data_IF_630569099354
#
_entry.id   IF_630569099354
#
_cell.length_a   1.000
_cell.length_b   1.000
_cell.length_c   1.000
_cell.angle_alpha   90.00
_cell.angle_beta   90.00
_cell.angle_gamma   90.00
#
_symmetry.space_group_name_H-M   'P 1'
#
loop_
_entity.id
_entity.type
_entity.pdbx_description
1 polymer ?
#
# COMPACT_ATOMS: atom_id res chain seq x y z
N UNK A 1 11.27 22.11 13.57
CA UNK A 1 11.59 20.97 12.03
C UNK A 1 10.70 19.93 11.93
N UNK A 2 9.79 19.70 11.14
CA UNK A 2 9.50 18.48 10.87
C UNK A 2 10.33 17.12 11.17
N UNK A 3 9.89 15.78 11.72
CA UNK A 3 10.03 15.13 11.88
C UNK A 3 10.06 14.38 10.52
N UNK A 4 11.36 14.15 10.10
CA UNK A 4 11.22 12.95 8.69
C UNK A 4 11.83 11.91 8.86
N UNK A 5 12.09 11.09 10.22
CA UNK A 5 12.37 9.88 10.82
C UNK A 5 11.97 9.03 10.21
N UNK A 6 11.82 7.54 9.59
CA UNK A 6 11.29 7.13 9.84
C UNK A 6 11.72 5.60 9.86
N UNK A 7 10.84 4.42 10.60
CA UNK A 7 11.37 3.28 10.65
C UNK A 7 11.27 2.29 9.47
N UNK A 8 11.99 1.90 9.13
CA UNK A 8 11.89 0.57 8.47
C UNK A 8 11.70 -1.05 8.76
N UNK A 9 10.50 -1.57 8.32
CA UNK A 9 10.50 -3.12 8.53
C UNK A 9 10.29 -3.70 7.61
N UNK A 10 10.85 -4.77 7.64
CA UNK A 10 10.66 -5.76 6.28
C UNK A 10 10.35 -6.97 7.46
N UNK A 11 8.54 -7.09 6.92
CA UNK A 11 7.75 -8.76 8.25
C UNK A 11 8.03 -10.00 7.30
N UNK A 12 8.60 -9.46 6.08
CA UNK A 12 8.46 -11.04 5.22
C UNK A 12 7.69 -11.57 4.60
N UNK A 13 7.17 -13.13 4.75
CA UNK A 13 6.39 -13.38 4.25
C UNK A 13 4.99 -13.51 5.66
N UNK A 14 3.57 -12.83 5.89
CA UNK A 14 3.41 -13.00 7.02
C UNK A 14 1.55 -13.27 6.68
N UNK A 15 1.02 -13.78 7.35
CA UNK A 15 -0.41 -13.88 7.39
C UNK A 15 -0.81 -12.43 7.31
N UNK A 16 -2.52 -12.36 6.92
CA UNK A 16 -3.02 -10.94 6.26
C UNK A 16 -3.69 -10.41 7.84
N UNK A 17 -3.94 -10.91 8.72
CA UNK A 17 -4.54 -10.66 9.48
C UNK A 17 -3.65 -9.81 10.43
N UNK A 18 -2.64 -10.98 10.76
CA UNK A 18 -1.24 -10.96 12.18
C UNK A 18 -0.79 -9.27 11.54
N UNK A 19 -0.72 -8.97 9.87
CA UNK A 19 0.17 -8.21 9.34
C UNK A 19 -1.01 -6.80 10.08
N UNK A 20 -2.33 -6.92 9.75
CA UNK A 20 -3.48 -6.43 9.80
C UNK A 20 -3.77 -5.68 11.86
N UNK A 21 -3.21 -6.54 12.15
CA UNK A 21 -3.12 -5.68 13.58
C UNK A 21 -1.83 -5.83 14.29
N UNK A 22 -1.09 -5.78 13.43
CA UNK A 22 0.24 -5.33 13.63
C UNK A 22 -0.21 -3.42 13.25
N UNK A 23 -0.72 -3.56 11.84
CA UNK A 23 -0.90 -2.10 11.36
C UNK A 23 -1.50 -1.12 12.05
N UNK A 24 -2.93 -1.52 12.85
CA UNK A 24 -4.06 -0.99 14.02
C UNK A 24 -3.04 -0.57 14.55
N UNK A 25 -2.44 -1.30 15.60
CA UNK A 25 -1.56 -0.83 16.18
C UNK A 25 -0.52 0.02 16.41
N UNK A 26 0.56 0.46 15.19
CA UNK A 26 1.31 1.53 14.99
C UNK A 26 0.24 2.82 14.49
N UNK A 27 -1.00 2.36 14.03
CA UNK A 27 -1.94 3.24 13.31
C UNK A 27 -2.37 4.11 14.93
N UNK A 28 -2.94 3.28 16.14
CA UNK A 28 -3.74 3.55 16.83
C UNK A 28 -2.84 4.64 17.73
N UNK A 29 -1.61 3.60 18.18
CA UNK A 29 -0.60 4.37 18.98
C UNK A 29 -0.19 5.69 18.75
N UNK A 30 0.16 6.12 16.83
CA UNK A 30 0.40 7.45 16.66
C UNK A 30 -0.32 8.06 16.78
N UNK A 31 -2.02 7.77 16.41
CA UNK A 31 -3.01 9.03 16.49
C UNK A 31 -3.59 9.08 17.86
N UNK A 32 -3.22 8.33 18.86
CA UNK A 32 -3.77 8.39 20.34
C UNK A 32 -2.29 9.68 20.75
N UNK A 33 -1.00 8.92 20.43
CA UNK A 33 -0.56 10.32 20.75
C UNK A 33 -0.13 11.50 20.38
N UNK A 34 -0.67 11.66 18.91
CA UNK A 34 -0.99 12.89 18.18
C UNK A 34 -1.85 13.63 19.11
N UNK A 35 -3.16 13.20 19.43
CA UNK A 35 -4.14 13.45 20.19
C UNK A 35 -3.61 13.87 21.82
N UNK A 36 -2.98 13.22 22.21
CA UNK A 36 -2.49 13.81 23.46
C UNK A 36 -1.43 14.76 23.91
N UNK A 37 -0.26 14.95 22.58
CA UNK A 37 0.23 16.52 22.35
C UNK A 37 -0.58 17.52 21.99
N UNK A 38 -1.41 17.14 21.20
CA UNK A 38 -2.42 18.25 20.71
C UNK A 38 -3.33 18.86 22.12
N UNK A 39 -3.93 17.93 22.89
CA UNK A 39 -4.44 18.43 24.45
C UNK A 39 -3.36 19.33 25.50
N UNK A 40 -2.04 18.80 25.37
CA UNK A 40 -1.29 19.65 26.14
C UNK A 40 -0.87 20.87 25.58
N UNK A 41 -0.65 21.26 24.41
CA UNK A 41 -0.75 22.22 23.55
C UNK A 41 -1.83 22.74 24.04
N UNK A 42 -3.03 22.63 23.95
CA UNK A 42 -4.31 23.57 24.17
C UNK A 42 -4.19 23.75 25.79
N UNK A 43 -4.06 22.83 26.34
CA UNK A 43 -3.67 23.22 28.10
C UNK A 43 -2.92 24.26 28.55
N UNK A 44 -1.43 24.33 27.44
CA UNK A 44 -0.29 25.23 28.19
C UNK A 44 -0.74 26.44 27.78
N UNK A 45 -1.49 26.82 26.93
CA UNK A 45 -1.40 27.71 25.90
C UNK A 45 -0.58 27.99 24.88
N UNK A 46 -0.21 28.93 24.11
CA UNK A 46 0.12 29.34 22.67
C UNK A 46 1.91 29.66 23.22
N UNK A 47 2.37 29.59 24.13
CA UNK A 47 3.47 29.85 24.87
C UNK A 47 4.65 28.91 24.79
N UNK A 48 4.35 27.15 24.74
CA UNK A 48 5.23 26.27 25.31
C UNK A 48 5.04 25.52 23.94
N UNK A 49 6.02 24.55 22.86
CA UNK A 49 5.39 23.95 22.14
C UNK A 49 5.91 22.86 22.74
N UNK A 50 5.16 21.52 22.47
CA UNK A 50 5.45 20.30 22.80
C UNK A 50 6.30 19.62 21.48
N UNK A 51 8.02 19.24 21.99
CA UNK A 51 8.80 18.84 21.25
C UNK A 51 8.59 17.71 20.94
N UNK A 52 7.48 16.79 21.14
CA UNK A 52 7.21 15.16 21.58
C UNK A 52 6.77 14.91 19.75
N UNK A 53 7.53 14.22 19.33
CA UNK A 53 7.27 13.82 17.88
C UNK A 53 6.29 12.35 17.64
N UNK A 54 5.53 12.63 16.91
CA UNK A 54 4.78 11.10 16.24
C UNK A 54 6.00 10.56 15.54
N UNK A 55 5.77 8.91 15.39
CA UNK A 55 6.83 8.45 15.20
C UNK A 55 6.12 8.12 13.50
N UNK A 56 6.96 7.69 13.00
CA UNK A 56 6.41 7.16 11.41
C UNK A 56 7.22 6.03 10.72
N UNK A 57 6.07 4.79 9.93
CA UNK A 57 6.70 3.35 9.50
C UNK A 57 6.18 3.33 8.44
N UNK A 58 7.64 2.80 7.38
CA UNK A 58 7.89 1.74 6.14
C UNK A 58 7.46 0.42 6.81
N UNK A 59 6.26 -0.09 5.83
CA UNK A 59 6.76 -1.52 6.40
C UNK A 59 6.49 -2.03 5.32
N UNK A 60 7.49 -2.83 4.36
CA UNK A 60 7.33 -3.76 3.82
C UNK A 60 6.38 -5.25 4.06
N UNK A 61 6.31 -5.66 3.26
CA UNK A 61 5.76 -7.55 3.72
C UNK A 61 5.19 -8.04 2.34
N UNK A 62 5.05 -9.70 2.32
CA UNK A 62 4.32 -10.13 1.76
C UNK A 62 2.93 -11.06 1.96
N UNK A 63 2.21 -11.49 1.85
CA UNK A 63 1.17 -12.50 2.25
C UNK A 63 1.14 -14.08 1.58
N UNK A 64 0.89 -14.83 2.01
CA UNK A 64 -0.39 -15.97 1.96
C UNK A 64 -1.57 -15.43 0.94
N UNK A 65 -1.81 -16.35 0.42
CA UNK A 65 -2.90 -15.97 -1.00
C UNK A 65 -3.96 -15.36 0.46
N UNK A 66 -4.59 -14.33 -0.17
CA UNK A 66 -6.02 -13.96 0.43
C UNK A 66 -6.68 -12.92 -0.66
N UNK A 67 -8.05 -12.66 -0.14
CA UNK A 67 -8.78 -11.82 -1.10
C UNK A 67 -9.22 -10.71 0.45
N UNK A 68 -9.18 -9.46 0.02
CA UNK A 68 -9.47 -8.57 0.85
C UNK A 68 -10.56 -7.76 0.21
N UNK A 69 -12.03 -7.38 0.73
CA UNK A 69 -13.28 -6.37 0.25
C UNK A 69 -12.43 -5.02 1.23
N UNK A 70 -12.50 -4.01 0.48
CA UNK A 70 -12.41 -2.72 0.73
C UNK A 70 -14.08 -2.21 1.30
N UNK A 71 -14.08 -0.74 1.87
CA UNK A 71 -14.93 -0.51 2.36
C UNK A 71 -16.46 -0.17 0.97
N UNK A 72 -15.97 0.17 -0.29
CA UNK A 72 -16.27 0.17 -1.51
C UNK A 72 -16.58 -0.85 -2.30
N UNK A 73 -16.65 -1.74 -1.36
CA UNK A 73 -16.63 -3.69 -2.08
C UNK A 73 -18.04 -4.10 -1.79
N UNK A 74 -18.18 -5.10 -2.66
CA UNK A 74 -19.74 -6.24 -2.30
C UNK A 74 -19.06 -7.43 -2.13
N UNK A 75 -19.66 -8.53 -1.28
CA UNK A 75 -19.54 -9.51 -1.44
C UNK A 75 -19.40 -10.28 -2.33
N UNK A 76 -20.19 -9.77 -3.24
CA UNK A 76 -19.96 -10.97 -4.71
C UNK A 76 -19.55 -10.23 -5.73
N UNK A 77 -18.01 -9.68 -5.38
CA UNK A 77 -17.37 -9.58 -6.32
C UNK A 77 -16.05 -10.39 -6.08
N UNK A 78 -16.61 -11.42 -4.80
CA UNK A 78 -15.52 -12.73 -4.69
C UNK A 78 -16.49 -13.70 -5.60
N UNK A 79 -15.76 -14.33 -6.58
CA UNK A 79 -16.36 -15.16 -7.40
C UNK A 79 -16.22 -16.80 -6.80
N UNK A 80 -15.45 -16.99 -5.31
CA UNK A 80 -15.37 -17.64 -4.67
C UNK A 80 -16.53 -18.09 -3.34
N UNK A 81 -16.75 -19.57 -3.56
CA UNK A 81 -17.55 -19.82 -2.03
C UNK A 81 -16.27 -20.39 -0.79
N UNK A 82 -16.97 -20.22 0.19
CA UNK A 82 -16.20 -21.23 0.95
C UNK A 82 -15.16 -22.09 1.03
N UNK A 83 -15.59 -23.39 -0.14
CA UNK A 83 -15.46 -24.59 -0.72
C UNK A 83 -13.73 -24.37 -1.38
N UNK A 84 -14.16 -23.58 -2.58
CA UNK A 84 -12.77 -22.82 -3.52
C UNK A 84 -11.85 -22.16 -2.80
N UNK A 85 -12.56 -21.44 -1.87
CA UNK A 85 -11.29 -21.02 -0.87
C UNK A 85 -10.45 -21.67 -0.37
N UNK A 86 -10.91 -22.86 0.31
CA UNK A 86 -10.26 -23.72 1.13
C UNK A 86 -9.06 -24.82 -0.17
N UNK A 87 -10.06 -24.98 -1.25
CA UNK A 87 -8.85 -25.42 -2.68
C UNK A 87 -7.92 -24.97 -2.96
N UNK A 88 -8.09 -23.51 -2.95
CA UNK A 88 -7.27 -22.48 -3.21
C UNK A 88 -6.16 -22.09 -1.95
N UNK A 89 -6.33 -22.86 -1.20
CA UNK A 89 -5.30 -22.04 -0.01
C UNK A 89 -5.64 -20.47 0.18
N UNK A 90 -6.80 -19.67 0.16
CA UNK A 90 -6.84 -18.37 0.55
C UNK A 90 -7.96 -18.13 1.34
N UNK A 91 -7.04 -16.88 2.35
CA UNK A 91 -8.10 -16.31 3.15
C UNK A 91 -9.10 -15.01 2.56
N UNK A 92 -10.12 -14.98 3.04
CA UNK A 92 -10.78 -14.08 2.57
C UNK A 92 -11.09 -13.08 4.35
N UNK A 93 -10.95 -11.81 4.19
CA UNK A 93 -10.99 -10.80 4.70
C UNK A 93 -12.14 -9.20 4.17
N UNK A 94 -13.06 -8.86 4.98
CA UNK A 94 -13.94 -7.30 5.12
C UNK A 94 -13.05 -6.54 5.78
N UNK A 95 -12.65 -5.38 5.78
CA UNK A 95 -11.30 -4.64 6.02
C UNK A 95 -11.46 -3.04 5.90
N UNK A 96 -11.29 -2.13 6.01
CA UNK A 96 -11.59 -0.82 6.75
C UNK A 96 -10.47 0.20 5.81
N UNK A 97 -10.10 -0.68 4.59
CA UNK A 97 -9.24 0.32 3.74
C UNK A 97 -10.69 0.70 2.73
N UNK A 98 -9.87 2.55 1.81
CA UNK A 98 -10.46 2.58 0.90
C UNK A 98 -10.70 1.66 -0.31
N UNK A 99 -11.41 1.86 -1.71
CA UNK A 99 -11.26 0.59 -2.87
C UNK A 99 -12.20 -0.59 -2.69
N UNK A 100 -12.32 -1.55 -3.69
CA UNK A 100 -13.01 -2.77 -3.80
C UNK A 100 -12.39 -3.87 -2.77
N UNK A 101 -12.54 -4.58 -3.60
CA UNK A 101 -12.20 -6.20 -3.82
C UNK A 101 -10.27 -5.84 -4.26
N UNK A 102 -10.04 -6.82 -3.45
CA UNK A 102 -7.97 -7.31 -4.16
C UNK A 102 -7.36 -8.68 -3.92
N UNK A 103 -6.53 -8.65 -4.74
CA UNK A 103 -5.74 -10.11 -4.02
C UNK A 103 -4.58 -9.72 -3.85
N UNK A 104 -4.04 -10.51 -2.88
CA UNK A 104 -2.43 -10.27 -2.15
C UNK A 104 -1.89 -11.70 -2.15
N UNK A 105 -0.58 -12.16 -2.22
CA UNK A 105 -0.04 -13.89 -2.39
C UNK A 105 1.38 -13.65 -2.97
N UNK A 106 1.81 -14.24 -2.44
CA UNK A 106 3.63 -14.69 -2.38
C UNK A 106 3.98 -13.97 -3.81
N UNK A 107 4.84 -13.18 -4.01
CA UNK A 107 5.88 -12.70 -5.17
C UNK A 107 4.84 -10.96 -5.34
N UNK A 108 4.06 -10.61 -4.70
CA UNK A 108 3.66 -9.20 -4.05
C UNK A 108 4.24 -8.27 -3.22
N UNK A 109 4.87 -7.13 -3.30
CA UNK A 109 5.09 -6.62 -2.62
C UNK A 109 4.18 -5.99 -2.44
N UNK A 110 3.88 -5.80 -1.20
CA UNK A 110 3.12 -5.09 -0.03
C UNK A 110 3.64 -4.00 0.84
N UNK A 111 3.11 -2.65 0.38
CA UNK A 111 3.77 -1.69 1.29
C UNK A 111 2.56 -0.90 2.14
N UNK A 112 2.95 -0.81 3.36
CA UNK A 112 2.27 0.02 4.78
C UNK A 112 2.42 1.38 4.95
N UNK A 113 2.91 1.77 4.45
CA UNK A 113 3.50 3.80 4.66
C UNK A 113 2.78 4.07 6.37
N UNK A 114 2.82 3.66 7.48
CA UNK A 114 2.28 4.24 8.22
C UNK A 114 2.42 5.31 9.08
N UNK A 115 2.56 6.91 8.51
CA UNK A 115 3.20 8.09 8.51
C UNK A 115 2.21 9.00 9.01
N UNK A 116 2.21 10.10 10.07
CA UNK A 116 1.81 11.15 10.23
C UNK A 116 1.89 12.12 9.14
N UNK A 117 1.18 12.43 8.26
CA UNK A 117 1.52 13.53 6.96
C UNK A 117 1.54 14.99 7.77
N UNK A 118 1.28 15.30 8.64
CA UNK A 118 1.73 16.47 8.77
C UNK A 118 3.13 16.80 9.27
N UNK A 119 3.98 15.18 9.35
CA UNK A 119 5.55 15.74 9.24
C UNK A 119 6.05 15.59 8.28
N UNK A 120 5.01 15.50 6.68
CA UNK A 120 5.36 15.52 5.42
C UNK A 120 4.36 17.04 4.78
N UNK A 121 3.50 16.62 4.35
CA UNK A 121 2.62 17.02 4.03
C UNK A 121 1.35 16.84 3.87
N UNK A 122 0.26 17.64 4.07
CA UNK A 122 -1.20 17.10 4.26
C UNK A 122 -1.84 17.45 3.10
N UNK A 123 -1.82 16.61 2.40
CA UNK A 123 -2.69 16.28 0.89
C UNK A 123 -2.78 15.02 0.26
N UNK A 124 -3.28 14.02 1.03
CA UNK A 124 -4.12 12.59 0.34
C UNK A 124 -3.74 12.33 -1.27
N UNK A 125 -3.85 13.40 -1.60
CA UNK A 125 -4.23 12.71 -3.62
C UNK A 125 -2.46 12.76 -3.93
N UNK A 126 -1.85 13.68 -3.19
CA UNK A 126 -0.35 14.07 -3.38
C UNK A 126 -0.13 13.01 -2.44
N UNK A 127 -0.20 12.42 -1.70
CA UNK A 127 0.17 11.29 -0.91
C UNK A 127 0.18 9.52 -1.81
N UNK A 128 -1.09 9.58 -2.31
CA UNK A 128 -1.10 8.77 -3.17
C UNK A 128 -0.25 8.89 -4.77
N UNK A 129 -0.19 9.74 -4.86
CA UNK A 129 0.51 9.76 -6.31
C UNK A 129 1.89 9.79 -6.18
N UNK A 130 2.62 10.64 -4.67
CA UNK A 130 3.66 10.09 -4.60
C UNK A 130 4.39 8.68 -4.42
N UNK A 131 2.57 8.09 -3.78
CA UNK A 131 3.53 6.30 -3.88
C UNK A 131 3.23 5.67 -5.56
N UNK A 132 2.51 6.41 -6.37
CA UNK A 132 2.31 6.04 -7.74
C UNK A 132 3.96 6.40 -8.36
N UNK A 133 4.43 7.11 -8.10
CA UNK A 133 5.34 7.39 -8.38
C UNK A 133 6.69 7.18 -8.36
N UNK A 134 6.62 6.60 -6.88
CA UNK A 134 7.62 5.59 -6.60
C UNK A 134 7.89 4.56 -7.31
N UNK A 135 6.34 3.78 -7.62
CA UNK A 135 6.57 2.38 -8.41
C UNK A 135 6.81 2.54 -9.72
N UNK A 136 6.43 4.00 -10.49
CA UNK A 136 6.57 3.79 -11.58
C UNK A 136 8.32 4.40 -11.92
N UNK A 137 8.81 5.18 -10.87
CA UNK A 137 10.39 4.98 -11.14
C UNK A 137 10.87 3.68 -10.51
N UNK A 138 10.66 3.20 -9.83
CA UNK A 138 11.05 1.47 -9.91
C UNK A 138 11.00 0.74 -10.54
N UNK A 139 10.09 0.83 -11.78
CA UNK A 139 9.56 0.10 -13.05
C UNK A 139 10.59 0.52 -13.96
N UNK A 140 10.81 2.10 -13.91
CA UNK A 140 11.39 2.45 -15.33
C UNK A 140 13.15 2.30 -14.76
N UNK A 141 13.59 1.54 -13.53
CA UNK A 141 15.06 1.00 -13.45
C UNK A 141 14.95 -0.29 -14.08
N UNK A 142 14.00 -0.23 -14.11
CA UNK A 142 14.24 -1.75 -15.04
C UNK A 142 13.50 -1.51 -16.65
N UNK A 143 13.50 -0.59 -16.70
CA UNK A 143 12.88 -0.44 -18.47
C UNK A 143 11.76 -0.29 -18.93
N UNK A 144 10.87 -1.11 -18.12
CA UNK A 144 9.67 -0.40 -18.20
C UNK A 144 8.96 1.12 -18.06
N UNK A 145 8.15 1.06 -18.83
CA UNK A 145 6.96 2.27 -19.17
C UNK A 145 6.05 2.27 -18.72
N UNK A 146 5.62 2.53 -17.22
CA UNK A 146 4.27 2.72 -16.52
C UNK A 146 3.70 4.12 -16.47
N UNK A 147 2.63 4.15 -16.31
CA UNK A 147 2.20 5.83 -15.51
C UNK A 147 0.75 5.66 -15.03
N UNK A 148 -0.03 6.50 -14.95
CA UNK A 148 -0.95 6.77 -14.61
C UNK A 148 -1.91 6.84 -15.28
N UNK A 149 -3.41 5.93 -14.79
CA UNK A 149 -4.46 6.02 -15.31
C UNK A 149 -5.97 7.30 -14.82
N UNK A 150 -6.37 8.22 -15.50
CA UNK A 150 -7.28 9.22 -15.01
C UNK A 150 -8.59 8.10 -14.88
N UNK A 151 -9.11 8.70 -13.70
CA UNK A 151 -9.96 7.92 -12.51
C UNK A 151 -9.49 6.37 -11.89
N UNK A 152 -8.41 6.14 -12.35
CA UNK A 152 -8.06 4.69 -12.10
C UNK A 152 -6.83 4.65 -11.19
N UNK A 153 -7.34 4.60 -9.91
CA UNK A 153 -6.12 5.05 -8.66
C UNK A 153 -5.24 3.60 -9.17
N UNK A 154 -3.75 3.54 -8.91
CA UNK A 154 -2.73 2.68 -9.29
C UNK A 154 -1.48 2.81 -10.53
N UNK A 155 -0.81 1.97 -10.72
CA UNK A 155 -0.17 2.19 -11.60
C UNK A 155 -0.78 1.24 -12.57
N UNK A 156 -0.02 1.75 -13.74
CA UNK A 156 -0.62 1.08 -15.06
C UNK A 156 0.42 1.13 -16.23
N UNK A 157 -0.02 -0.03 -17.31
CA UNK A 157 0.60 -0.39 -18.94
C UNK A 157 -0.39 0.15 -19.26
N UNK A 158 -0.23 1.07 -20.69
CA UNK A 158 -1.33 1.16 -21.72
C UNK A 158 -2.65 2.24 -21.16
N UNK A 159 -2.55 2.82 -20.28
CA UNK A 159 -3.56 3.12 -19.60
C UNK A 159 -4.75 3.93 -20.78
N UNK A 160 -4.09 4.25 -21.86
CA UNK A 160 -5.10 5.22 -22.75
C UNK A 160 -5.29 4.32 -24.15
N UNK A 161 -5.29 3.04 -24.20
CA UNK A 161 -5.91 2.09 -24.60
C UNK A 161 -6.52 0.28 -24.13
N UNK A 162 -6.94 -0.16 -25.26
CA UNK A 162 -7.90 -1.62 -24.70
C UNK A 162 -6.75 -2.91 -24.11
N UNK A 163 -5.42 -2.40 -23.88
CA UNK A 163 -4.28 -3.13 -23.36
C UNK A 163 -4.09 -2.76 -21.95
N UNK A 164 -5.12 -1.70 -21.20
CA UNK A 164 -4.47 -1.37 -20.23
C UNK A 164 -4.54 -2.20 -18.89
N UNK A 165 -3.30 -2.74 -18.29
CA UNK A 165 -3.18 -3.11 -17.57
C UNK A 165 -2.74 -3.29 -16.28
N UNK A 166 -3.16 -3.47 -15.08
CA UNK A 166 -2.50 -2.48 -13.18
C UNK A 166 -1.47 -3.57 -12.65
N UNK A 167 -0.61 -2.92 -12.60
CA UNK A 167 0.49 -3.21 -11.78
C UNK A 167 0.74 -3.46 -10.51
N UNK A 168 -0.13 -2.16 -10.15
CA UNK A 168 0.29 -1.82 -8.49
C UNK A 168 -1.43 -1.01 -8.34
N UNK A 169 -1.80 -2.01 -7.17
CA UNK A 169 -2.88 -1.61 -6.57
C UNK A 169 -2.41 -0.53 -5.69
N UNK A 170 -3.04 0.57 -5.19
CA UNK A 170 -3.34 1.42 -4.18
C UNK A 170 -4.68 1.40 -3.23
N UNK A 171 -5.00 1.29 -2.04
CA UNK A 171 -5.76 1.20 -0.88
C UNK A 171 -4.83 1.91 0.06
N UNK A 172 -5.81 2.81 0.90
CA UNK A 172 -5.20 3.68 1.98
C UNK A 172 -6.54 3.68 3.12
N UNK A 173 -6.25 3.99 4.60
CA UNK A 173 -6.89 4.93 5.55
C UNK A 173 -6.20 5.95 5.85
N UNK A 174 -6.96 7.21 6.00
CA UNK A 174 -6.71 8.33 6.76
C UNK A 174 -7.33 9.05 8.04
N UNK A 175 -6.47 9.08 8.71
CA UNK A 175 -7.09 9.52 10.27
C UNK A 175 -6.58 10.55 10.86
N UNK A 176 -7.06 12.10 11.33
CA UNK A 176 -6.44 13.03 11.66
C UNK A 176 -4.95 13.22 11.43
N UNK A 177 -4.51 13.05 9.77
CA UNK A 177 -3.61 12.91 8.55
C UNK A 177 -2.47 11.37 9.17
N UNK A 178 -3.16 10.59 10.15
CA UNK A 178 -1.59 9.43 10.17
C UNK A 178 -2.78 8.25 9.14
N UNK A 179 -1.80 7.97 8.36
CA UNK A 179 -2.21 6.68 7.17
C UNK A 179 -2.13 5.30 7.54
N UNK A 180 -2.61 4.08 7.20
CA UNK A 180 -2.58 3.03 6.91
C UNK A 180 -3.17 1.97 5.76
N UNK A 181 -2.66 1.15 5.72
CA UNK A 181 -2.59 0.25 4.31
C UNK A 181 -1.80 0.98 3.49
N UNK A 182 -1.78 1.12 2.25
CA UNK A 182 -0.91 1.41 1.35
C UNK A 182 -0.94 1.01 0.12
N UNK A 183 0.49 0.24 -0.21
CA UNK A 183 0.02 -0.41 -2.00
C UNK A 183 0.69 -2.01 -2.10
N UNK A 184 -0.12 -2.31 -3.09
CA UNK A 184 0.17 -3.06 -3.37
C UNK A 184 0.83 -3.82 -4.89
N UNK A 185 2.03 -3.81 -5.27
CA UNK A 185 2.89 -4.23 -6.50
C UNK A 185 3.55 -5.65 -7.09
N UNK A 186 2.98 -5.31 -8.20
CA UNK A 186 2.78 -7.04 -8.59
C UNK A 186 4.26 -7.38 -9.38
N UNK A 187 5.11 -8.36 -8.41
CA UNK A 187 6.31 -8.27 -8.84
C UNK A 187 6.60 -9.78 -9.76
N UNK A 188 6.39 -11.05 -8.71
CA UNK A 188 6.72 -12.49 -9.65
C UNK A 188 5.25 -13.16 -9.16
N UNK A 189 4.11 -11.94 -8.87
CA UNK A 189 2.58 -12.50 -8.52
C UNK A 189 1.38 -13.58 -8.97
N UNK A 190 0.99 -14.62 -8.60
CA UNK A 190 0.52 -15.15 -9.45
C UNK A 190 -0.39 -14.66 -10.07
N UNK A 191 -0.80 -14.13 -10.91
CA UNK A 191 -1.88 -13.38 -11.71
C UNK A 191 -3.13 -14.08 -11.67
N UNK A 192 -3.16 -15.55 -12.07
CA UNK A 192 -4.51 -16.43 -11.88
C UNK A 192 -5.05 -16.31 -10.38
N UNK A 193 -5.02 -15.70 -9.74
CA UNK A 193 -5.04 -15.39 -9.07
C UNK A 193 -6.88 -14.35 -8.74
N UNK A 194 -6.40 -13.36 -9.74
CA UNK A 194 -6.93 -12.03 -9.70
C UNK A 194 -8.55 -12.75 -10.72
N UNK A 195 -8.07 -13.78 -11.67
CA UNK A 195 -9.61 -13.99 -12.06
C UNK A 195 -10.69 -14.80 -11.11
N UNK A 196 -10.38 -14.71 -9.58
CA UNK A 196 -11.83 -15.30 -8.88
C UNK A 196 -12.02 -14.08 -8.00
N UNK A 197 -11.73 -12.47 -9.05
CA UNK A 197 -11.74 -11.42 -8.84
C UNK A 197 -13.02 -10.15 -9.49
N UNK A 198 -13.90 -9.73 -9.46
CA UNK A 198 -14.69 -8.75 -9.89
C UNK A 198 -14.59 -7.15 -9.76
N UNK A 199 -13.44 -6.89 -9.17
CA UNK A 199 -13.44 -5.47 -9.07
C UNK A 199 -14.55 -3.85 -10.08
N UNK A 200 -15.15 -3.23 -9.04
CA UNK A 200 -15.55 -1.97 -9.74
C UNK A 200 -15.26 -1.19 -10.50
N UNK A 201 -15.54 -0.93 -11.61
CA UNK A 201 -15.17 -0.19 -12.29
C UNK A 201 -13.91 -0.59 -13.54
N UNK A 202 -13.49 -1.67 -13.32
CA UNK A 202 -12.40 -2.30 -14.16
C UNK A 202 -12.74 -3.78 -14.74
N UNK A 203 -13.68 -4.42 -14.92
CA UNK A 203 -14.11 -5.34 -15.36
C UNK A 203 -13.56 -5.77 -17.08
N UNK A 204 -13.56 -4.73 -17.55
CA UNK A 204 -12.71 -4.97 -18.66
C UNK A 204 -11.15 -4.92 -18.84
N UNK A 205 -10.78 -4.76 -17.79
CA UNK A 205 -9.02 -4.03 -17.45
C UNK A 205 -8.67 -5.50 -17.13
N UNK A 206 -6.97 -5.51 -17.69
CA UNK A 206 -6.40 -7.13 -16.92
C UNK A 206 -5.20 -6.15 -16.12
N UNK A 207 -4.48 -7.18 -15.19
CA UNK A 207 -3.96 -7.04 -14.21
C UNK A 207 -2.04 -7.86 -14.27
N UNK A 208 -1.40 -7.17 -14.09
CA UNK A 208 -0.20 -7.63 -14.83
C UNK A 208 0.89 -7.54 -13.69
N UNK A 209 2.55 -8.28 -14.07
CA UNK A 209 3.32 -7.95 -12.98
C UNK A 209 4.74 -8.26 -13.67
N UNK A 210 5.62 -7.72 -12.85
CA UNK A 210 7.41 -7.70 -13.16
C UNK A 210 7.71 -8.66 -14.42
N UNK A 211 7.10 -9.85 -13.65
CA UNK A 211 7.49 -11.58 -14.14
C UNK A 211 7.21 -11.25 -15.41
N UNK A 212 5.85 -11.31 -15.87
CA UNK A 212 5.38 -11.33 -17.30
C UNK A 212 5.47 -10.07 -18.21
N UNK A 213 6.22 -8.37 -17.67
CA UNK A 213 6.48 -7.47 -18.22
C UNK A 213 7.62 -7.93 -19.32
N UNK A 214 8.88 -8.59 -18.19
CA UNK A 214 10.10 -8.95 -18.39
C UNK A 214 10.19 -10.34 -18.40
N UNK A 215 9.39 -11.36 -18.99
CA UNK A 215 9.48 -12.13 -19.50
C UNK A 215 10.00 -13.30 -18.41
N UNK A 216 10.66 -13.00 -17.41
CA UNK A 216 11.45 -13.88 -16.31
C UNK A 216 11.38 -13.36 -15.06
N UNK A 217 11.53 -14.31 -14.00
CA UNK A 217 11.11 -13.99 -12.67
C UNK A 217 11.98 -13.21 -12.09
N UNK A 218 12.21 -11.70 -11.52
CA UNK A 218 12.80 -11.03 -10.78
C UNK A 218 13.18 -11.19 -9.01
N UNK A 219 14.21 -10.98 -8.80
CA UNK A 219 14.80 -11.16 -7.54
C UNK A 219 14.01 -9.91 -7.00
N UNK A 220 12.63 -10.08 -6.16
CA UNK A 220 11.89 -9.68 -5.66
C UNK A 220 13.00 -8.39 -3.84
N UNK A 221 14.06 -8.98 -3.47
CA UNK A 221 14.62 -8.39 -2.65
C UNK A 221 15.18 -6.68 -3.17
N UNK A 222 15.73 -7.46 -4.71
CA UNK A 222 16.31 -5.95 -5.07
C UNK A 222 15.10 -5.30 -5.75
N UNK A 223 14.13 -5.32 -5.88
CA UNK A 223 13.03 -4.51 -6.05
C UNK A 223 12.26 -4.02 -4.88
N UNK A 224 12.33 -4.79 -3.86
CA UNK A 224 12.17 -4.02 -2.33
C UNK A 224 13.32 -2.67 -2.07
N UNK A 225 14.80 -2.85 -2.28
CA UNK A 225 15.40 -2.14 -1.96
C UNK A 225 15.65 -1.04 -3.19
N UNK A 226 14.95 -1.15 -4.55
CA UNK A 226 14.73 -0.11 -5.08
C UNK A 226 13.97 0.59 -4.50
N UNK A 227 12.40 0.55 -4.30
CA UNK A 227 11.32 1.08 -3.97
C UNK A 227 11.30 1.47 -2.88
N UNK A 228 12.02 0.94 -2.07
CA UNK A 228 12.38 1.78 -0.27
C UNK A 228 13.19 2.99 -0.70
N UNK A 229 14.06 2.91 -1.99
CA UNK A 229 14.79 3.95 -2.22
C UNK A 229 13.56 5.22 -2.66
N UNK A 230 13.12 5.03 -3.89
CA UNK A 230 12.26 5.90 -4.27
C UNK A 230 10.90 6.52 -3.28
N UNK A 231 10.93 5.36 -2.05
CA UNK A 231 9.61 6.02 -1.57
C UNK A 231 10.54 6.47 -0.65
N UNK A 232 11.82 6.46 0.02
CA UNK A 232 12.70 7.59 1.07
C UNK A 232 12.61 8.87 0.24
N UNK A 233 13.08 8.68 -1.05
CA UNK A 233 13.32 10.01 -1.99
C UNK A 233 12.15 10.97 -1.95
N UNK A 234 11.34 10.14 -2.24
CA UNK A 234 10.58 11.34 -2.94
C UNK A 234 9.23 11.76 -1.93
N UNK A 235 9.60 11.18 -0.07
CA UNK A 235 8.63 11.50 0.70
C UNK A 235 9.94 12.19 1.49
N UNK A 236 11.22 12.67 1.18
CA UNK A 236 12.68 12.81 1.67
C UNK A 236 12.38 12.47 3.59
N UNK A 237 12.19 11.49 3.31
CA UNK A 237 12.55 10.31 4.51
C UNK A 237 13.70 10.07 5.15
N UNK A 238 13.86 10.64 6.53
CA UNK A 238 15.16 9.49 6.83
C UNK A 238 15.15 8.35 7.72
N UNK A 239 15.91 7.38 7.06
CA UNK A 239 15.88 6.24 7.56
C UNK A 239 16.31 5.88 8.27
N UNK A 240 15.71 5.47 9.77
CA UNK A 240 16.07 4.88 10.97
C UNK A 240 16.36 3.37 10.87
N UNK A 241 17.82 3.04 11.19
CA UNK A 241 18.21 1.62 11.07
C UNK A 241 17.56 0.80 12.17
#
# INVERSE_FOLDING_TARGET
MKNKQVFFQDWGLIDYKEAWDKQERLFADTVNLKIQIRNREVAAGVEEEDDTQTPNYLVFCEHPHVYTLGKSGKPEHLLLDEQALKEKQAAYYSINRGGDITYHGPGQIVSYPILDLDNFFTDIHLYLRTLEEAVILTLADYGLKAGRYPGYTGVWFDADNENARKICALGVRCSRWVTMHGLAFNVNTNLAYFKNIVPCGIDDKDVTSMQRELGHEVDINEVKRILKHHISVLFNMEMML
#
